data_IF_186712596577
#
_entry.id   IF_186712596577
#
_cell.length_a   1.000
_cell.length_b   1.000
_cell.length_c   1.000
_cell.angle_alpha   90.00
_cell.angle_beta   90.00
_cell.angle_gamma   90.00
#
_symmetry.space_group_name_H-M   'P 1'
#
loop_
_entity.id
_entity.type
_entity.pdbx_description
1 polymer ?
#
# COMPACT_ATOMS: atom_id res chain seq x y z
N UNK A 1 -3.63 24.70 -8.43
CA UNK A 1 -2.86 24.64 -9.91
C UNK A 1 -1.85 24.82 -9.52
N UNK A 2 -0.36 23.81 -9.33
CA UNK A 2 0.58 23.86 -8.81
C UNK A 2 1.40 24.06 -9.99
N UNK A 3 2.19 24.79 -10.82
CA UNK A 3 2.78 24.82 -12.02
C UNK A 3 3.24 23.13 -12.29
N UNK A 4 3.08 22.79 -13.62
CA UNK A 4 3.72 21.04 -13.79
C UNK A 4 5.32 21.64 -14.55
N UNK A 5 5.91 21.48 -13.42
CA UNK A 5 7.09 20.98 -13.17
C UNK A 5 7.25 19.59 -14.33
N UNK A 6 8.41 19.75 -15.69
CA UNK A 6 8.49 18.23 -15.62
C UNK A 6 9.11 17.35 -14.93
N UNK A 7 8.19 16.24 -14.60
CA UNK A 7 8.40 15.29 -13.42
C UNK A 7 10.10 14.21 -13.79
N UNK A 8 10.31 14.75 -15.17
CA UNK A 8 11.59 14.39 -15.30
C UNK A 8 12.83 15.30 -14.64
N UNK A 9 12.53 16.97 -14.28
CA UNK A 9 13.24 17.68 -13.99
C UNK A 9 12.85 17.20 -12.01
N UNK A 10 12.10 17.00 -12.02
CA UNK A 10 11.57 16.87 -10.43
C UNK A 10 12.32 15.36 -9.67
N UNK A 11 12.59 14.40 -11.26
CA UNK A 11 13.55 12.91 -10.76
C UNK A 11 14.33 13.39 -10.48
N UNK A 12 14.83 14.18 -11.55
CA UNK A 12 16.81 14.67 -11.48
C UNK A 12 16.88 15.21 -10.15
N UNK A 13 16.52 16.03 -9.88
CA UNK A 13 16.54 16.69 -8.55
C UNK A 13 16.35 16.20 -7.30
N UNK A 14 15.48 15.23 -7.05
CA UNK A 14 15.27 14.27 -6.29
C UNK A 14 16.49 13.42 -6.17
N UNK A 15 16.47 12.92 -6.99
CA UNK A 15 17.60 11.43 -7.77
C UNK A 15 19.03 12.14 -7.04
N UNK A 16 19.07 13.19 -7.32
CA UNK A 16 20.70 14.21 -6.80
C UNK A 16 20.39 14.26 -5.29
N UNK A 17 19.40 14.33 -5.04
CA UNK A 17 19.02 14.41 -3.44
C UNK A 17 19.61 13.24 -2.51
N UNK A 18 18.61 12.74 -2.92
CA UNK A 18 18.59 11.11 -2.50
C UNK A 18 20.12 10.20 -2.59
N UNK A 19 20.96 10.44 -3.64
CA UNK A 19 21.87 10.12 -4.09
C UNK A 19 22.93 10.31 -2.48
N UNK A 20 23.12 11.78 -2.56
CA UNK A 20 23.70 13.09 -1.83
C UNK A 20 23.79 12.50 0.08
N UNK A 21 22.41 12.28 0.31
CA UNK A 21 21.66 11.63 1.57
C UNK A 21 21.78 10.13 1.84
N UNK A 22 21.57 9.04 0.54
CA UNK A 22 21.78 7.67 0.86
C UNK A 22 20.55 7.56 1.23
N UNK A 23 19.38 7.93 0.64
CA UNK A 23 17.49 8.02 1.26
C UNK A 23 16.82 7.80 0.24
N UNK A 24 16.21 7.42 0.14
CA UNK A 24 14.48 7.05 -1.08
C UNK A 24 13.35 7.81 -0.30
N UNK A 25 13.88 8.58 0.95
CA UNK A 25 12.48 9.68 1.39
C UNK A 25 12.13 10.41 0.06
N UNK A 26 10.85 10.85 0.01
CA UNK A 26 9.81 11.60 -0.95
C UNK A 26 9.88 10.59 -2.38
N UNK A 27 10.16 9.40 -2.71
CA UNK A 27 9.81 8.46 -3.57
C UNK A 27 8.36 8.25 -3.99
N UNK A 28 7.75 8.61 -3.23
CA UNK A 28 6.46 8.66 -2.78
C UNK A 28 5.82 9.95 -3.95
N UNK A 29 6.15 11.07 -3.82
CA UNK A 29 5.81 12.22 -4.31
C UNK A 29 6.32 11.85 -5.90
N UNK A 30 7.55 11.27 -6.46
CA UNK A 30 7.87 10.49 -7.44
C UNK A 30 7.21 9.69 -8.54
N UNK A 31 6.48 8.55 -7.36
CA UNK A 31 5.83 7.70 -8.11
C UNK A 31 4.46 8.42 -8.81
N UNK A 32 3.89 9.74 -7.59
CA UNK A 32 2.85 10.59 -7.98
C UNK A 32 2.88 11.26 -8.89
N UNK A 33 3.99 11.78 -9.57
CA UNK A 33 4.01 12.30 -10.33
C UNK A 33 3.96 11.23 -11.89
N UNK A 34 4.86 10.16 -11.66
CA UNK A 34 4.83 9.09 -12.74
C UNK A 34 3.29 8.51 -13.19
N UNK A 35 2.26 8.43 -11.77
CA UNK A 35 1.33 8.16 -12.35
C UNK A 35 0.40 8.79 -12.96
N UNK A 36 0.54 10.07 -13.10
CA UNK A 36 -0.15 10.75 -13.83
C UNK A 36 -0.22 10.56 -15.15
N UNK A 37 1.53 10.59 -15.52
CA UNK A 37 2.25 10.12 -17.02
C UNK A 37 1.55 8.92 -17.64
N UNK A 38 0.27 8.50 -17.24
CA UNK A 38 -0.55 7.36 -17.76
C UNK A 38 -0.93 7.61 -19.59
N UNK A 39 -1.13 8.78 -19.65
CA UNK A 39 -1.22 8.98 -20.88
C UNK A 39 0.32 9.00 -21.69
N UNK A 40 1.54 8.78 -21.12
CA UNK A 40 2.38 8.54 -21.93
C UNK A 40 3.28 7.08 -21.32
N UNK A 41 2.65 6.03 -21.95
CA UNK A 41 3.26 4.65 -21.01
C UNK A 41 4.64 4.14 -21.15
N UNK A 42 4.97 5.12 -22.54
CA UNK A 42 6.75 4.70 -22.67
C UNK A 42 7.17 5.58 -21.48
N UNK A 43 7.79 7.19 -21.67
CA UNK A 43 8.12 7.63 -20.82
C UNK A 43 7.60 7.37 -18.90
N UNK A 44 7.18 6.72 -18.90
CA UNK A 44 6.29 6.79 -17.54
C UNK A 44 6.88 4.61 -17.00
N UNK A 45 6.85 4.18 -18.09
CA UNK A 45 7.96 2.97 -17.52
C UNK A 45 8.93 3.35 -17.66
N UNK A 46 9.72 4.10 -18.64
CA UNK A 46 11.17 4.54 -18.40
C UNK A 46 11.75 4.95 -17.12
N UNK A 47 10.91 6.24 -16.72
CA UNK A 47 11.31 6.56 -15.27
C UNK A 47 11.11 5.83 -14.27
N UNK A 48 9.96 5.17 -14.04
CA UNK A 48 9.51 4.28 -13.44
C UNK A 48 10.86 2.97 -13.47
N UNK A 49 10.91 2.61 -14.31
CA UNK A 49 12.40 1.80 -14.49
C UNK A 49 13.64 2.11 -13.76
N UNK A 50 13.91 3.62 -13.89
CA UNK A 50 15.02 4.56 -13.17
C UNK A 50 14.88 4.37 -11.58
N UNK A 51 13.32 4.90 -11.03
CA UNK A 51 13.13 5.02 -10.40
C UNK A 51 13.31 3.72 -9.04
N UNK A 52 12.93 2.37 -9.73
CA UNK A 52 13.38 1.19 -9.27
C UNK A 52 14.28 0.80 -8.85
N UNK A 53 15.40 1.33 -10.50
CA UNK A 53 16.88 0.76 -10.23
C UNK A 53 17.60 1.73 -9.16
N UNK A 54 17.12 2.88 -9.00
CA UNK A 54 17.75 3.84 -7.51
C UNK A 54 17.49 3.67 -6.20
N UNK A 55 16.11 2.99 -6.11
CA UNK A 55 15.67 2.97 -4.72
C UNK A 55 16.28 1.44 -3.99
N UNK A 56 17.01 0.80 -5.21
CA UNK A 56 17.53 -0.71 -5.08
C UNK A 56 18.67 -0.88 -4.36
N UNK A 57 19.28 0.78 -4.41
CA UNK A 57 20.65 0.71 -4.25
C UNK A 57 20.87 0.51 -2.16
N UNK A 58 19.86 1.56 -1.71
CA UNK A 58 19.39 1.96 -0.49
C UNK A 58 18.29 1.42 0.32
N UNK A 59 17.51 0.55 -0.68
CA UNK A 59 16.36 0.08 0.65
C UNK A 59 15.89 -1.56 -0.21
N UNK A 60 15.56 -1.88 0.51
CA UNK A 60 14.54 -3.49 0.17
C UNK A 60 13.47 -3.62 -0.97
N UNK A 61 13.78 -4.30 -2.06
CA UNK A 61 12.77 -4.21 -3.29
C UNK A 61 10.92 -3.97 -2.55
N UNK A 62 10.95 -4.94 -1.22
CA UNK A 62 9.59 -5.35 -1.25
C UNK A 62 9.09 -3.50 -0.32
N UNK A 63 10.20 -2.84 0.21
CA UNK A 63 9.98 -1.49 0.76
C UNK A 63 9.42 -0.72 -0.23
N UNK A 64 10.06 -0.90 -1.44
CA UNK A 64 9.61 0.10 -2.54
C UNK A 64 8.38 -0.08 -3.33
N UNK A 65 8.45 -1.36 -3.44
CA UNK A 65 6.81 -1.74 -3.55
C UNK A 65 5.56 -1.54 -3.20
N UNK A 66 6.10 -2.24 -1.46
CA UNK A 66 4.93 -1.36 -0.24
C UNK A 66 4.55 0.49 -0.14
N UNK A 67 5.71 0.94 -0.98
CA UNK A 67 5.94 2.35 -1.39
C UNK A 67 4.51 2.93 -2.61
N UNK A 68 5.06 2.33 -3.20
CA UNK A 68 4.11 2.06 -4.65
C UNK A 68 2.72 1.96 -4.21
N UNK A 69 2.11 0.52 -3.75
CA UNK A 69 1.39 0.34 -2.78
C UNK A 69 0.26 1.08 -2.42
N UNK A 70 0.74 1.85 -1.63
CA UNK A 70 1.05 2.89 -0.27
C UNK A 70 0.30 4.44 -0.85
N UNK A 71 1.10 4.68 -1.97
CA UNK A 71 1.22 5.81 -2.69
C UNK A 71 -0.25 5.35 -4.03
N UNK A 72 -1.20 4.34 -4.43
CA UNK A 72 -1.87 3.91 -5.05
C UNK A 72 -2.91 4.33 -4.27
N UNK A 73 -2.74 3.94 -3.05
CA UNK A 73 -4.09 3.77 -1.76
C UNK A 73 -4.50 5.50 -1.79
N UNK A 74 -3.08 6.49 -1.39
CA UNK A 74 -3.34 7.49 -1.26
C UNK A 74 -4.14 8.39 -2.35
N UNK A 75 -3.63 8.20 -3.71
CA UNK A 75 -4.24 8.44 -5.07
C UNK A 75 -5.43 7.93 -5.25
N UNK A 76 -5.86 7.20 -4.58
CA UNK A 76 -7.51 6.41 -5.26
C UNK A 76 -7.56 6.00 -5.73
N UNK A 77 -6.46 5.29 -6.55
CA UNK A 77 -6.13 4.08 -7.09
C UNK A 77 -6.28 2.35 -6.94
N UNK A 78 -7.58 2.51 -5.97
CA UNK A 78 -7.51 1.18 -5.47
C UNK A 78 -7.57 -0.44 -6.55
N UNK A 79 -8.38 -0.27 -7.59
CA UNK A 79 -7.73 -1.49 -8.28
C UNK A 79 -6.00 -1.69 -9.24
N UNK A 80 -5.46 -0.27 -9.39
CA UNK A 80 -4.16 -0.62 -9.30
C UNK A 80 -2.90 -1.15 -8.04
N UNK A 81 -3.55 -0.58 -7.26
CA UNK A 81 -2.83 -0.89 -6.13
C UNK A 81 -2.87 -2.57 -5.46
N UNK A 82 -4.47 -3.14 -5.78
CA UNK A 82 -4.86 -4.38 -5.98
C UNK A 82 -3.85 -5.35 -6.89
N UNK A 83 -3.45 -4.58 -7.70
CA UNK A 83 -3.17 -5.45 -8.71
C UNK A 83 -1.51 -5.68 -8.64
N UNK A 84 -1.12 -4.71 -8.24
CA UNK A 84 0.45 -4.75 -7.79
C UNK A 84 0.68 -5.80 -6.17
N UNK A 85 -0.42 -5.55 -5.29
CA UNK A 85 -0.53 -6.63 -4.11
C UNK A 85 -0.83 -7.75 -4.69
N UNK A 86 -1.91 -8.39 -5.96
CA UNK A 86 -1.74 -9.66 -6.02
C UNK A 86 -1.13 -9.99 -7.07
N UNK A 87 0.04 -9.26 -7.35
CA UNK A 87 1.47 -9.76 -8.22
C UNK A 87 2.40 -9.71 -7.53
N UNK A 88 2.66 -9.08 -6.32
CA UNK A 88 4.06 -8.79 -5.57
C UNK A 88 3.63 -9.30 -4.01
N UNK A 89 4.18 -10.73 -3.61
CA UNK A 89 3.89 -10.59 -2.41
C UNK A 89 4.78 -9.51 -1.59
N UNK A 90 4.28 -8.65 -0.76
CA UNK A 90 5.33 -7.79 0.43
C UNK A 90 5.10 -8.21 1.71
N UNK A 91 5.95 -8.36 2.36
CA UNK A 91 5.71 -8.68 3.82
C UNK A 91 5.31 -7.31 4.31
N UNK A 92 4.32 -7.97 5.43
CA UNK A 92 3.26 -6.16 6.28
C UNK A 92 5.01 -5.43 6.97
N UNK A 93 5.71 -5.77 7.24
CA UNK A 93 6.89 -4.94 7.96
C UNK A 93 7.37 -3.72 7.29
N UNK A 94 6.85 -4.25 5.66
CA UNK A 94 7.30 -3.08 5.00
C UNK A 94 6.63 -2.15 4.64
N UNK A 95 5.04 -2.30 4.95
CA UNK A 95 4.20 -1.27 4.81
C UNK A 95 4.29 -0.26 6.17
N UNK A 96 4.92 -0.96 7.28
CA UNK A 96 4.87 0.14 8.44
C UNK A 96 4.99 1.45 8.50
N UNK A 97 6.83 1.95 7.86
CA UNK A 97 6.99 2.76 7.65
C UNK A 97 6.10 3.94 6.49
N UNK A 98 5.53 3.58 5.35
CA UNK A 98 4.89 4.08 4.30
C UNK A 98 3.40 4.30 4.92
N UNK A 99 2.85 3.66 5.77
CA UNK A 99 1.42 3.63 6.11
C UNK A 99 2.00 5.17 7.25
N UNK A 100 3.51 4.93 8.17
CA UNK A 100 3.02 6.02 8.72
C UNK A 100 3.93 7.15 8.18
N UNK A 101 3.88 7.45 7.62
CA UNK A 101 4.27 8.62 6.81
C UNK A 101 3.15 9.59 5.82
N UNK A 102 1.86 8.25 5.99
CA UNK A 102 0.50 8.93 5.25
C UNK A 102 -0.20 10.01 6.39
N UNK A 103 0.46 9.44 7.34
CA UNK A 103 -0.43 10.54 8.65
C UNK A 103 -0.22 12.11 8.60
N UNK A 104 0.58 12.28 7.39
CA UNK A 104 0.17 14.04 7.54
C UNK A 104 0.04 14.57 6.16
N UNK A 105 -1.21 13.70 5.41
CA UNK A 105 -1.94 13.59 3.77
C UNK A 105 -3.42 13.81 4.82
N UNK A 106 -3.80 14.93 3.99
CA UNK A 106 -5.51 15.18 3.96
C UNK A 106 -6.10 13.60 3.91
N UNK A 107 -7.34 13.04 4.33
CA UNK A 107 -8.03 11.88 4.35
C UNK A 107 -7.40 10.82 4.73
N UNK A 108 -6.38 10.66 5.88
CA UNK A 108 -5.64 10.00 6.49
C UNK A 108 -6.61 8.64 6.81
N UNK A 109 -7.34 9.14 7.67
CA UNK A 109 -8.98 8.09 8.05
C UNK A 109 -9.00 7.00 6.77
N UNK A 110 -9.60 7.16 6.13
CA UNK A 110 -10.29 7.12 4.83
C UNK A 110 -9.07 6.10 4.28
N UNK A 111 -7.65 6.96 3.67
CA UNK A 111 -6.57 5.83 2.98
C UNK A 111 -5.93 4.36 4.22
N UNK A 112 -6.15 4.50 5.13
CA UNK A 112 -6.19 3.61 6.58
C UNK A 112 -7.57 2.79 5.95
N UNK A 113 -8.92 3.02 6.07
CA UNK A 113 -9.95 1.74 5.83
C UNK A 113 -9.60 1.47 4.41
N UNK A 114 -9.34 2.17 2.78
CA UNK A 114 -9.06 1.28 2.14
C UNK A 114 -7.88 0.67 2.09
N UNK A 115 -6.92 1.08 2.60
CA UNK A 115 -5.50 -0.37 2.44
C UNK A 115 -6.04 -1.38 3.06
N UNK A 116 -6.67 -1.49 4.39
CA UNK A 116 -7.15 -2.49 5.28
C UNK A 116 -8.05 -3.40 4.38
N UNK A 117 -8.96 -2.33 3.31
CA UNK A 117 -9.93 -3.50 2.38
C UNK A 117 -8.86 -3.46 1.40
N UNK A 118 -7.86 -3.67 1.11
CA UNK A 118 -6.94 -3.59 0.24
C UNK A 118 -6.08 -5.21 1.06
N UNK A 119 -5.75 -5.16 2.45
CA UNK A 119 -5.38 -6.20 3.16
C UNK A 119 -6.44 -7.60 3.24
N UNK A 120 -7.46 -7.28 3.46
CA UNK A 120 -8.91 -8.50 3.23
C UNK A 120 -8.67 -8.94 2.08
N UNK A 121 -8.97 -7.75 0.82
CA UNK A 121 -8.92 -8.71 -0.16
C UNK A 121 -7.75 -9.21 -0.91
N UNK A 122 -6.93 -9.02 -0.37
CA UNK A 122 -5.55 -9.51 -1.20
C UNK A 122 -4.56 -10.67 0.03
N UNK A 123 -4.76 -10.02 0.88
CA UNK A 123 -3.94 -11.13 2.22
C UNK A 123 -4.55 -12.00 2.62
N UNK A 124 -5.88 -11.40 3.32
CA UNK A 124 -6.87 -12.81 4.27
C UNK A 124 -7.68 -13.57 2.95
N UNK A 125 -7.99 -12.69 2.23
CA UNK A 125 -8.63 -13.99 1.00
C UNK A 125 -7.74 -14.73 0.34
N UNK A 126 -6.22 -14.67 0.61
CA UNK A 126 -5.57 -15.80 -0.24
C UNK A 126 -5.24 -16.99 0.89
N UNK A 127 -5.06 -16.60 2.17
CA UNK A 127 -5.40 -17.64 3.18
C UNK A 127 -6.06 -18.15 3.49
N UNK A 128 -7.90 -17.81 2.76
CA UNK A 128 -9.07 -18.17 3.00
C UNK A 128 -9.36 -19.65 1.43
N UNK A 129 -7.78 -18.96 0.82
CA UNK A 129 -8.02 -19.75 -0.59
C UNK A 129 -9.45 -19.92 -1.55
N UNK A 130 -9.80 -18.32 -1.78
CA UNK A 130 -11.13 -17.97 -2.43
C UNK A 130 -10.70 -17.66 -3.48
N UNK A 131 -10.37 -18.34 -4.61
CA UNK A 131 -9.46 -17.94 -5.84
C UNK A 131 -10.74 -17.53 -6.87
N UNK A 132 -11.56 -16.48 -6.85
CA UNK A 132 -11.83 -15.83 -7.86
C UNK A 132 -11.08 -15.26 -8.87
N UNK A 133 -11.15 -14.96 -9.64
CA UNK A 133 -10.24 -14.57 -10.78
C UNK A 133 -11.17 -13.07 -10.59
N UNK A 134 -10.52 -11.95 -10.09
CA UNK A 134 -10.61 -11.14 -10.63
C UNK A 134 -10.22 -10.58 -11.31
N UNK A 135 -10.93 -10.22 -12.16
CA UNK A 135 -10.45 -8.94 -13.63
C UNK A 135 -10.16 -7.94 -13.35
N UNK A 136 -8.99 -7.32 -12.89
CA UNK A 136 -8.85 -6.04 -12.77
C UNK A 136 -8.47 -5.14 -13.96
N UNK A 137 -8.99 -3.93 -14.30
CA UNK A 137 -8.93 -2.84 -14.55
C UNK A 137 -7.67 -2.05 -13.82
N UNK A 138 -6.67 -1.56 -14.57
CA UNK A 138 -5.86 -0.08 -14.29
C UNK A 138 -5.99 0.52 -15.40
N UNK A 139 -6.57 1.68 -14.73
CA UNK A 139 -6.53 3.34 -15.81
C UNK A 139 -4.84 4.03 -15.98
N UNK A 140 -4.09 3.72 -14.67
CA UNK A 140 -2.69 4.76 -14.89
C UNK A 140 -1.97 3.16 -14.57
N UNK A 141 -1.81 1.96 -14.08
CA UNK A 141 -0.83 1.10 -14.39
C UNK A 141 -0.56 0.40 -16.04
N UNK A 142 0.25 1.02 -17.20
CA UNK A 142 0.21 0.96 -18.47
C UNK A 142 0.69 -0.73 -18.29
N UNK A 143 0.34 -1.00 -19.57
CA UNK A 143 1.05 -2.55 -19.16
C UNK A 143 2.38 -2.68 -19.22
N UNK A 144 3.23 -1.49 -19.84
CA UNK A 144 4.59 -0.92 -20.00
C UNK A 144 5.55 -1.23 -18.80
N UNK A 145 4.63 -0.25 -17.64
CA UNK A 145 5.29 -0.43 -16.39
C UNK A 145 4.82 -1.11 -15.50
N UNK A 146 3.81 -2.15 -15.88
CA UNK A 146 3.43 -3.47 -15.54
C UNK A 146 5.08 -4.63 -15.71
N UNK A 147 5.03 -4.25 -16.84
CA UNK A 147 6.28 -5.17 -17.29
C UNK A 147 8.00 -4.71 -16.65
N UNK A 148 7.99 -3.66 -16.40
CA UNK A 148 8.88 -2.88 -15.33
C UNK A 148 8.62 -3.92 -14.24
N UNK A 149 7.18 -3.73 -13.76
CA UNK A 149 7.62 -3.94 -12.21
C UNK A 149 7.63 -5.12 -12.35
N UNK A 150 7.45 -5.94 -12.83
CA UNK A 150 7.63 -7.68 -13.14
C UNK A 150 8.73 -8.16 -13.45
N UNK A 151 9.54 -7.33 -14.28
CA UNK A 151 11.29 -7.42 -14.35
C UNK A 151 11.55 -7.12 -12.68
N UNK A 152 11.45 -5.92 -12.11
CA UNK A 152 11.89 -5.73 -11.29
C UNK A 152 11.87 -6.47 -9.86
N UNK A 153 10.59 -7.04 -9.92
CA UNK A 153 10.12 -8.21 -8.44
C UNK A 153 10.93 -9.62 -9.39
N UNK A 154 11.76 -9.56 -10.45
CA UNK A 154 12.28 -10.83 -10.58
C UNK A 154 11.10 -12.07 -11.07
N UNK A 155 9.90 -11.47 -11.53
CA UNK A 155 8.90 -12.48 -12.41
C UNK A 155 9.75 -12.47 -13.79
N UNK A 156 10.28 -11.80 -14.11
CA UNK A 156 11.18 -11.50 -15.64
C UNK A 156 11.72 -12.80 -16.11
N UNK A 157 12.80 -13.31 -14.76
CA UNK A 157 13.62 -14.03 -15.03
C UNK A 157 13.98 -15.57 -15.09
N UNK A 158 12.49 -15.79 -14.60
CA UNK A 158 12.33 -17.18 -14.67
C UNK A 158 12.44 -17.60 -16.43
N UNK A 159 13.65 -18.50 -16.77
CA UNK A 159 13.88 -18.85 -18.30
C UNK A 159 12.52 -20.17 -17.99
N UNK A 160 11.88 -19.88 -19.70
CA UNK A 160 11.01 -20.41 -19.90
C UNK A 160 11.71 -21.80 -19.63
N UNK A 161 11.68 -22.79 -18.80
CA UNK A 161 12.02 -23.64 -18.23
C UNK A 161 10.76 -24.62 -19.22
N UNK A 162 11.61 -25.28 -20.39
CA UNK A 162 10.66 -26.25 -20.95
C UNK A 162 9.62 -27.21 -20.12
N UNK A 163 8.42 -27.69 -20.19
CA UNK A 163 7.78 -28.54 -19.15
C UNK A 163 7.98 -28.22 -17.53
N UNK A 164 7.48 -27.63 -16.98
CA UNK A 164 6.01 -27.66 -15.76
C UNK A 164 4.89 -27.87 -15.86
N UNK A 165 3.70 -28.97 -16.06
CA UNK A 165 2.50 -28.88 -16.29
C UNK A 165 1.97 -27.78 -15.28
N UNK A 166 0.66 -27.15 -15.29
CA UNK A 166 -0.53 -26.51 -15.02
C UNK A 166 -0.68 -26.71 -13.39
N UNK A 167 0.18 -25.65 -12.45
CA UNK A 167 -0.22 -25.51 -11.26
C UNK A 167 0.18 -24.40 -10.41
N UNK A 168 -0.72 -22.73 -10.61
CA UNK A 168 -0.24 -21.91 -9.67
C UNK A 168 0.97 -21.28 -10.23
N UNK A 169 1.19 -20.39 -10.77
CA UNK A 169 2.19 -19.10 -10.27
C UNK A 169 2.26 -18.90 -8.96
N UNK A 170 2.89 -19.44 -8.36
CA UNK A 170 3.50 -19.12 -6.51
C UNK A 170 4.20 -18.21 -6.64
N UNK A 171 3.57 -16.75 -5.75
CA UNK A 171 3.80 -15.92 -5.85
C UNK A 171 5.39 -15.75 -5.05
N UNK A 172 6.31 -14.98 -5.53
CA UNK A 172 7.95 -15.24 -4.72
C UNK A 172 7.63 -15.27 -2.95
N UNK A 173 6.87 -15.31 -2.23
CA UNK A 173 6.55 -15.31 -1.25
C UNK A 173 4.87 -15.86 -0.60
N UNK A 174 4.46 -16.61 -0.15
CA UNK A 174 3.31 -16.50 0.30
C UNK A 174 3.18 -16.20 1.80
N UNK A 175 2.21 -15.71 1.92
CA UNK A 175 1.66 -14.63 3.03
C UNK A 175 1.87 -15.17 3.93
N UNK A 176 2.57 -14.47 4.91
CA UNK A 176 2.71 -15.42 6.16
C UNK A 176 2.00 -14.92 7.36
N UNK A 177 1.65 -15.60 7.98
CA UNK A 177 0.32 -15.71 9.31
C UNK A 177 0.64 -14.42 10.22
N UNK A 178 2.35 -14.77 10.75
CA UNK A 178 2.72 -13.49 11.92
C UNK A 178 2.70 -12.12 10.83
N UNK A 179 3.18 -12.05 10.09
CA UNK A 179 3.58 -10.94 9.10
C UNK A 179 2.02 -10.39 8.69
N UNK A 180 0.99 -10.92 8.55
CA UNK A 180 -0.28 -10.29 8.45
C UNK A 180 -0.81 -10.08 9.88
N UNK A 181 -0.97 -10.67 11.15
CA UNK A 181 -1.24 -10.44 12.17
C UNK A 181 -0.66 -9.21 12.51
N UNK A 182 0.64 -8.89 12.57
CA UNK A 182 1.37 -8.00 12.88
C UNK A 182 0.88 -6.71 12.21
N UNK A 183 0.62 -7.02 10.76
CA UNK A 183 0.13 -5.76 9.56
C UNK A 183 -1.02 -4.81 10.47
N UNK A 184 -2.04 -6.16 10.58
CA UNK A 184 -3.11 -5.95 10.95
C UNK A 184 -3.52 -5.41 12.55
N UNK A 185 -2.68 -5.61 13.14
CA UNK A 185 -2.36 -5.13 14.88
C UNK A 185 -2.18 -3.42 14.21
N UNK A 186 -0.90 -2.96 13.75
CA UNK A 186 -0.47 -1.89 13.28
C UNK A 186 -1.65 -0.97 12.90
N UNK A 187 -2.47 -1.66 11.68
CA UNK A 187 -3.23 -0.80 11.08
C UNK A 187 -4.58 -0.36 12.17
N UNK A 188 -5.02 -1.51 12.73
CA UNK A 188 -6.12 -1.37 13.89
C UNK A 188 -5.57 0.05 15.05
N UNK A 189 -4.30 0.21 15.43
CA UNK A 189 -3.66 0.88 16.35
C UNK A 189 -4.00 2.31 15.43
N UNK A 190 -3.23 2.49 13.98
CA UNK A 190 -3.70 3.45 13.15
C UNK A 190 -4.91 4.36 13.02
N UNK A 191 -5.88 3.18 13.22
CA UNK A 191 -7.03 3.79 12.27
C UNK A 191 -7.71 4.01 13.56
N UNK A 192 -7.40 3.45 14.49
CA UNK A 192 -7.92 4.12 16.24
C UNK A 192 -7.39 5.65 16.28
N UNK A 193 -5.96 5.83 15.97
CA UNK A 193 -5.25 6.94 15.89
C UNK A 193 -6.14 8.07 15.36
N UNK A 194 -5.94 7.73 14.02
CA UNK A 194 -6.76 8.59 13.01
C UNK A 194 -8.40 8.98 13.27
N UNK A 195 -8.96 7.96 13.94
CA UNK A 195 -10.63 7.98 14.37
C UNK A 195 -10.43 8.77 15.86
N UNK A 196 -9.55 9.15 16.31
CA UNK A 196 -9.23 10.12 17.60
C UNK A 196 -9.32 11.00 17.17
N UNK A 197 -8.52 11.26 16.47
CA UNK A 197 -8.17 12.76 15.92
C UNK A 197 -8.84 13.38 14.97
N UNK A 198 -9.89 12.61 14.39
CA UNK A 198 -10.93 13.12 13.42
C UNK A 198 -12.20 13.35 14.06
N UNK A 199 -11.83 12.79 15.19
CA UNK A 199 -13.54 12.38 16.12
C UNK A 199 -14.37 11.78 15.08
N UNK A 200 -14.02 10.80 14.71
CA UNK A 200 -15.21 10.06 13.77
C UNK A 200 -15.04 8.43 14.67
N UNK A 201 -16.52 8.71 15.72
CA UNK A 201 -16.80 7.69 16.56
C UNK A 201 -17.22 6.53 15.33
N UNK A 202 -17.83 6.93 14.32
CA UNK A 202 -18.51 5.63 13.31
C UNK A 202 -17.41 4.70 12.66
N UNK A 203 -16.15 5.13 13.15
CA UNK A 203 -14.87 4.40 11.87
C UNK A 203 -14.29 3.88 12.69
N UNK A 204 -14.67 3.99 14.39
CA UNK A 204 -14.05 3.03 15.38
C UNK A 204 -15.08 1.80 15.48
N UNK A 205 -16.15 1.92 15.02
CA UNK A 205 -17.39 0.34 14.71
C UNK A 205 -16.84 0.20 13.43
N UNK A 206 -16.69 0.80 12.38
CA UNK A 206 -16.32 0.06 10.88
C UNK A 206 -14.46 -0.73 11.49
N UNK A 207 -13.64 -0.14 12.25
CA UNK A 207 -12.34 -0.95 12.50
C UNK A 207 -12.83 -1.97 13.47
N UNK A 208 -13.69 -2.21 14.06
CA UNK A 208 -14.34 -2.95 15.33
C UNK A 208 -14.66 -4.33 14.09
N UNK A 209 -16.18 -3.85 13.18
CA UNK A 209 -16.14 -4.92 12.04
C UNK A 209 -15.74 -4.92 11.34
N UNK A 210 -14.51 -4.43 11.06
CA UNK A 210 -13.58 -5.14 9.76
C UNK A 210 -12.45 -6.12 10.90
N UNK A 211 -12.26 -5.88 11.69
CA UNK A 211 -11.57 -7.02 13.15
C UNK A 211 -12.38 -8.20 13.33
N UNK A 212 -13.79 -8.25 13.33
CA UNK A 212 -14.20 -9.29 13.92
C UNK A 212 -14.24 -10.36 12.59
N UNK A 213 -14.61 -9.48 11.04
CA UNK A 213 -14.91 -10.16 10.32
C UNK A 213 -13.44 -11.10 10.19
N UNK A 214 -12.00 -10.90 10.31
CA UNK A 214 -10.74 -11.33 10.11
C UNK A 214 -10.19 -11.96 11.63
N UNK A 215 -10.80 -12.55 12.20
CA UNK A 215 -10.72 -12.77 13.96
C UNK A 215 -9.26 -11.94 14.17
N UNK A 216 -9.51 -11.23 14.23
CA UNK A 216 -8.50 -9.91 15.17
C UNK A 216 -8.40 -10.08 16.33
N UNK A 217 -7.48 -9.68 17.03
CA UNK A 217 -7.62 -9.88 18.58
C UNK A 217 -7.54 -8.30 18.91
N UNK A 218 -8.58 -8.00 19.98
CA UNK A 218 -8.75 -6.50 20.62
C UNK A 218 -8.06 -6.66 21.68
N UNK A 219 -6.70 -5.98 21.72
CA UNK A 219 -5.79 -6.24 22.69
C UNK A 219 -6.43 -5.11 23.90
N UNK A 220 -5.95 -5.14 25.07
CA UNK A 220 -6.74 -4.63 26.80
C UNK A 220 -6.33 -3.19 26.05
N UNK A 221 -5.36 -2.60 25.71
CA UNK A 221 -4.90 -1.38 25.31
C UNK A 221 -5.64 -0.83 24.59
N UNK A 222 -6.08 -1.49 23.20
CA UNK A 222 -6.89 -1.11 22.09
C UNK A 222 -8.32 -0.62 22.72
N UNK A 223 -8.38 -1.96 23.65
CA UNK A 223 -10.33 -1.76 24.07
C UNK A 223 -10.37 -0.81 25.32
N UNK A 224 -9.20 -0.07 25.92
CA UNK A 224 -9.62 0.77 26.58
C UNK A 224 -9.64 2.11 26.16
N UNK A 225 -8.53 2.43 25.26
CA UNK A 225 -8.79 3.74 24.10
C UNK A 225 -9.93 3.76 23.42
N UNK A 226 -10.83 2.54 22.66
CA UNK A 226 -12.31 2.62 21.89
C UNK A 226 -13.14 2.67 23.66
N UNK A 227 -13.26 2.36 24.63
CA UNK A 227 -14.30 2.53 25.68
C UNK A 227 -13.77 4.40 26.03
N UNK A 228 -12.58 5.37 25.99
CA UNK A 228 -12.10 6.30 26.10
C UNK A 228 -12.99 7.44 25.09
N UNK A 229 -12.95 6.73 23.76
CA UNK A 229 -13.13 7.50 22.92
C UNK A 229 -15.14 7.60 22.66
N UNK A 230 -15.57 6.20 22.90
CA UNK A 230 -16.71 6.16 22.68
C UNK A 230 -17.35 7.01 24.07
N UNK A 231 -16.97 7.28 25.39
CA UNK A 231 -17.18 8.04 26.53
C UNK A 231 -17.18 9.32 26.22
N UNK A 232 -16.57 10.23 25.41
CA UNK A 232 -16.75 11.08 25.37
C UNK A 232 -17.84 12.00 24.21
N UNK A 233 -18.62 11.56 24.00
CA UNK A 233 -19.94 11.17 23.18
C UNK A 233 -21.59 11.33 23.71
N UNK A 234 -21.16 11.01 25.39
CA UNK A 234 -22.35 11.76 26.24
C UNK A 234 -22.54 12.83 25.95
N UNK A 235 -24.26 12.86 25.46
CA UNK A 235 -24.81 14.45 25.47
C UNK A 235 -24.25 15.17 26.66
N UNK A 236 -24.77 16.44 26.99
CA UNK A 236 -24.84 16.90 28.10
C UNK A 236 -26.31 16.33 28.53
N UNK A 237 -26.45 15.94 30.13
CA UNK A 237 -27.70 15.64 30.42
C UNK A 237 -28.91 16.93 30.72
N UNK A 238 -29.63 17.08 29.48
CA UNK A 238 -30.62 18.15 29.63
C UNK A 238 -31.08 18.12 31.07
N UNK A 239 -31.03 19.04 31.84
CA UNK A 239 -31.40 19.22 33.35
C UNK A 239 -32.63 20.33 32.74
#
# INVERSE_FOLDING_TARGET
MTSCRDIAQVFDEWRRLSTNYVTTCASDLIWEGLLGLADNPKKQASLAGKLLSHCLQYEHPSATVANLITTLVRTKHLNSARLVFLKVSVPGKFFKKTLQSSAYHEHTLQNVEDFASLVSDCMFAEKKRTKKPLILQSSVLTPELLLVLDSFCGVSKRKQSKYVAKNDKKKIHRVNDVQLYELSEFLQNLWLKEAEKSSDHHAVDRMLAWSMSHKLEITPKMAKQIADIKSRTKPPKSG
#
